data_IF_021053883975
#
_entry.id   IF_021053883975
#
_cell.length_a   1.000
_cell.length_b   1.000
_cell.length_c   1.000
_cell.angle_alpha   90.00
_cell.angle_beta   90.00
_cell.angle_gamma   90.00
#
_symmetry.space_group_name_H-M   'P 1'
#
loop_
_entity.id
_entity.type
_entity.pdbx_description
1 polymer ?
#
# COMPACT_ATOMS: atom_id res chain seq x y z
N UNK A 1 70.30 27.07 -17.92
CA UNK A 1 70.89 25.67 -17.86
C UNK A 1 70.85 25.35 -19.39
N UNK A 2 71.68 24.60 -19.59
CA UNK A 2 72.76 23.69 -20.86
C UNK A 2 73.07 22.51 -20.57
N UNK A 3 72.44 21.56 -21.43
CA UNK A 3 72.78 20.04 -21.60
C UNK A 3 73.58 19.59 -21.07
N UNK A 4 73.99 18.09 -20.48
CA UNK A 4 75.03 17.07 -20.46
C UNK A 4 73.72 15.56 -19.80
N UNK A 5 74.27 14.73 -19.98
CA UNK A 5 75.29 14.09 -20.85
C UNK A 5 74.35 12.68 -20.91
N UNK A 6 74.14 11.59 -21.44
CA UNK A 6 75.30 10.18 -22.61
C UNK A 6 74.66 9.19 -21.68
N UNK A 7 74.80 7.84 -22.64
CA UNK A 7 75.55 6.82 -22.52
C UNK A 7 74.24 5.41 -22.54
N UNK A 8 73.76 4.44 -23.43
CA UNK A 8 74.67 3.98 -24.46
C UNK A 8 75.17 2.32 -23.58
N UNK A 9 74.31 1.47 -23.71
CA UNK A 9 75.11 0.25 -24.21
C UNK A 9 73.75 -0.62 -24.76
N UNK A 10 73.61 -1.52 -25.46
CA UNK A 10 74.22 -2.23 -26.59
C UNK A 10 74.30 -3.62 -25.91
N UNK A 11 74.22 -4.46 -27.37
CA UNK A 11 74.40 -5.70 -27.75
C UNK A 11 73.49 -6.69 -27.08
N UNK A 12 72.89 -8.08 -27.96
CA UNK A 12 72.61 -8.55 -28.69
C UNK A 12 71.92 -9.43 -29.27
N UNK A 13 71.79 -10.30 -29.87
CA UNK A 13 71.24 -11.43 -31.50
C UNK A 13 70.63 -12.75 -30.20
N UNK A 14 69.51 -13.55 -31.05
CA UNK A 14 69.89 -14.51 -32.31
C UNK A 14 68.69 -14.96 -32.69
N UNK A 15 68.29 -14.47 -33.46
CA UNK A 15 67.27 -15.03 -34.78
C UNK A 15 66.98 -16.95 -34.64
N UNK A 16 65.50 -16.93 -35.42
CA UNK A 16 65.44 -17.69 -36.55
C UNK A 16 64.29 -17.45 -37.36
N UNK A 17 64.08 -17.48 -38.48
CA UNK A 17 62.89 -17.40 -39.43
C UNK A 17 62.63 -18.75 -40.04
N UNK A 18 61.57 -19.13 -40.36
CA UNK A 18 60.79 -20.02 -41.58
C UNK A 18 59.50 -19.71 -41.43
N UNK A 19 59.05 -19.11 -42.63
CA UNK A 19 57.52 -19.34 -43.34
C UNK A 19 57.34 -20.42 -44.16
N UNK A 20 56.38 -21.00 -44.04
CA UNK A 20 55.45 -22.00 -44.75
C UNK A 20 54.09 -22.18 -45.18
N UNK A 21 53.32 -21.84 -46.00
CA UNK A 21 52.30 -22.01 -46.32
C UNK A 21 51.10 -23.10 -46.52
N UNK A 22 50.12 -22.72 -46.38
CA UNK A 22 48.51 -23.63 -46.88
C UNK A 22 47.79 -24.21 -45.98
N UNK A 23 46.47 -23.89 -46.44
CA UNK A 23 45.25 -24.42 -45.77
C UNK A 23 44.14 -25.48 -45.30
N UNK A 24 43.54 -24.95 -45.45
CA UNK A 24 42.27 -25.64 -45.16
C UNK A 24 41.85 -26.19 -43.78
N UNK A 25 40.85 -26.34 -43.29
CA UNK A 25 39.51 -27.05 -43.18
C UNK A 25 38.67 -26.41 -42.06
N UNK A 26 37.39 -25.73 -42.05
CA UNK A 26 36.58 -25.25 -40.61
C UNK A 26 35.96 -26.09 -39.93
N UNK A 27 36.04 -26.20 -38.51
CA UNK A 27 34.70 -26.86 -37.57
C UNK A 27 34.47 -25.97 -36.99
N UNK A 28 33.07 -26.33 -36.78
CA UNK A 28 31.96 -24.92 -36.70
C UNK A 28 32.25 -25.15 -35.08
N UNK A 29 32.04 -23.78 -34.33
CA UNK A 29 31.72 -23.78 -33.05
C UNK A 29 30.40 -25.20 -32.37
N UNK A 30 30.77 -25.56 -31.61
CA UNK A 30 29.87 -26.42 -30.24
C UNK A 30 29.47 -25.33 -29.89
N UNK A 31 27.71 -25.66 -30.63
CA UNK A 31 26.85 -24.95 -29.81
C UNK A 31 26.36 -25.26 -28.02
N UNK A 32 27.29 -24.75 -27.14
CA UNK A 32 27.15 -25.16 -26.19
C UNK A 32 25.78 -24.52 -25.88
N UNK A 33 24.34 -25.23 -25.40
CA UNK A 33 23.36 -25.42 -25.31
C UNK A 33 23.38 -24.32 -23.67
N UNK A 34 22.87 -23.07 -24.07
CA UNK A 34 22.87 -22.45 -23.07
C UNK A 34 22.37 -22.59 -21.74
N UNK A 35 22.23 -23.10 -20.62
CA UNK A 35 21.09 -22.89 -19.74
C UNK A 35 20.26 -22.10 -19.78
N UNK A 36 18.97 -22.43 -19.49
CA UNK A 36 17.72 -21.70 -19.54
C UNK A 36 18.14 -20.41 -18.37
N UNK A 37 18.51 -19.63 -19.04
CA UNK A 37 18.31 -18.16 -17.95
C UNK A 37 16.92 -18.11 -17.08
N UNK A 38 17.11 -18.21 -16.01
CA UNK A 38 16.54 -17.93 -15.38
C UNK A 38 16.24 -15.97 -15.20
N UNK A 39 14.86 -16.14 -15.74
CA UNK A 39 14.76 -14.11 -15.86
C UNK A 39 14.99 -13.77 -14.39
N UNK A 40 15.79 -12.79 -14.33
CA UNK A 40 16.03 -11.51 -13.22
C UNK A 40 15.12 -11.49 -12.43
N UNK A 41 14.48 -11.48 -11.61
CA UNK A 41 12.68 -11.51 -11.22
C UNK A 41 13.60 -9.99 -10.43
N UNK A 42 13.79 -9.30 -9.98
CA UNK A 42 14.16 -8.10 -9.86
C UNK A 42 14.31 -7.08 -11.30
N UNK A 43 13.98 -7.50 -12.42
CA UNK A 43 14.22 -7.19 -13.60
C UNK A 43 12.45 -6.86 -14.33
N UNK A 44 12.37 -7.74 -13.49
CA UNK A 44 10.68 -7.73 -14.26
C UNK A 44 9.70 -7.10 -14.21
N UNK A 45 9.39 -6.79 -15.19
CA UNK A 45 7.98 -5.55 -14.90
C UNK A 45 6.85 -6.06 -15.17
N UNK A 46 6.69 -7.03 -15.43
CA UNK A 46 5.08 -8.06 -15.69
C UNK A 46 5.23 -9.87 -15.16
N UNK A 47 4.30 -10.48 -15.13
CA UNK A 47 4.69 -12.03 -15.28
C UNK A 47 4.65 -12.39 -16.63
N UNK A 48 4.48 -12.16 -17.77
CA UNK A 48 5.30 -11.99 -19.39
C UNK A 48 6.78 -12.12 -19.59
N UNK A 49 7.29 -10.36 -19.18
CA UNK A 49 8.53 -10.19 -19.02
C UNK A 49 9.08 -11.41 -18.11
N UNK A 50 8.33 -11.86 -17.00
CA UNK A 50 9.44 -13.12 -16.43
C UNK A 50 9.59 -14.38 -16.74
N UNK A 51 8.30 -14.81 -17.76
CA UNK A 51 8.59 -15.76 -18.62
C UNK A 51 7.33 -16.90 -18.12
N UNK A 52 6.24 -15.95 -17.13
CA UNK A 52 5.01 -16.85 -17.10
C UNK A 52 4.49 -16.98 -15.41
N UNK A 53 3.31 -16.94 -15.01
CA UNK A 53 2.88 -17.01 -14.09
C UNK A 53 3.37 -18.58 -13.00
N UNK A 54 3.82 -19.45 -13.79
CA UNK A 54 3.73 -20.56 -13.83
C UNK A 54 5.73 -21.02 -13.09
N UNK A 55 6.18 -20.02 -13.91
CA UNK A 55 7.92 -19.81 -13.24
C UNK A 55 8.09 -18.87 -12.85
N UNK A 56 7.10 -17.71 -12.47
CA UNK A 56 7.04 -16.95 -11.03
C UNK A 56 6.91 -17.55 -9.97
N UNK A 57 5.76 -18.41 -10.14
CA UNK A 57 4.99 -19.80 -8.82
C UNK A 57 6.66 -20.49 -8.66
N UNK A 58 7.78 -21.06 -9.28
CA UNK A 58 8.68 -21.37 -8.72
C UNK A 58 10.14 -20.77 -8.43
N UNK A 59 9.69 -19.43 -8.80
CA UNK A 59 10.82 -18.83 -8.36
C UNK A 59 10.30 -18.50 -6.99
N UNK A 60 9.46 -17.76 -6.84
CA UNK A 60 8.98 -17.05 -5.51
C UNK A 60 8.93 -18.37 -4.07
N UNK A 61 8.72 -19.74 -4.85
CA UNK A 61 8.70 -20.89 -3.98
C UNK A 61 10.90 -21.15 -3.68
N UNK A 62 11.49 -21.32 -4.18
CA UNK A 62 12.82 -21.71 -3.89
C UNK A 62 13.16 -20.26 -3.26
N UNK A 63 12.78 -18.41 -3.29
CA UNK A 63 12.85 -17.39 -1.92
C UNK A 63 11.90 -17.98 -0.89
N UNK A 64 10.89 -18.64 -0.80
CA UNK A 64 10.43 -19.30 0.52
C UNK A 64 9.54 -18.15 1.38
N UNK A 65 9.70 -17.10 1.53
CA UNK A 65 9.18 -16.04 2.13
C UNK A 65 9.41 -14.55 1.71
N UNK A 66 7.84 -13.92 2.11
CA UNK A 66 7.90 -12.78 1.83
C UNK A 66 7.62 -11.87 3.15
N UNK A 67 8.73 -10.77 3.18
CA UNK A 67 8.48 -10.16 4.79
C UNK A 67 7.40 -8.99 3.72
N UNK A 68 6.38 -8.36 5.16
CA UNK A 68 5.75 -7.20 4.95
C UNK A 68 5.70 -6.93 6.12
N UNK A 69 5.25 -5.60 6.48
CA UNK A 69 4.65 -4.72 7.28
C UNK A 69 3.63 -4.24 7.34
N UNK A 70 3.07 -3.76 8.36
CA UNK A 70 1.72 -3.30 8.59
C UNK A 70 0.31 -3.85 7.62
N UNK A 71 0.50 -5.73 7.76
CA UNK A 71 -1.00 -5.90 7.75
C UNK A 71 -1.37 -6.82 8.37
N UNK A 72 -2.47 -6.14 9.44
CA UNK A 72 -3.02 -6.43 10.47
C UNK A 72 -3.88 -7.22 10.17
N UNK A 73 -3.84 -8.82 11.07
CA UNK A 73 -5.21 -9.29 10.50
C UNK A 73 -6.73 -9.18 10.33
N UNK A 74 -6.95 -8.28 11.06
CA UNK A 74 -8.32 -7.30 11.43
C UNK A 74 -8.47 -6.47 10.01
N UNK A 75 -7.39 -6.09 9.36
CA UNK A 75 -7.41 -5.00 8.52
C UNK A 75 -8.00 -5.73 6.84
N UNK A 76 -8.95 -5.09 6.18
CA UNK A 76 -9.56 -5.46 5.20
C UNK A 76 -9.32 -7.23 5.10
N UNK A 77 -9.67 -8.33 6.03
CA UNK A 77 -9.81 -9.34 5.97
C UNK A 77 -7.82 -9.89 5.19
N UNK A 78 -7.17 -9.57 5.83
CA UNK A 78 -5.62 -9.58 5.65
C UNK A 78 -5.17 -10.84 6.43
N UNK A 79 -6.25 -11.77 7.88
CA UNK A 79 -6.15 -12.89 7.97
C UNK A 79 -6.16 -13.84 6.97
N UNK A 80 -7.28 -13.73 6.17
CA UNK A 80 -7.65 -14.84 5.40
C UNK A 80 -6.45 -14.64 3.81
N UNK A 81 -6.81 -13.30 3.55
CA UNK A 81 -5.83 -13.37 2.26
C UNK A 81 -4.08 -14.00 2.73
N UNK A 82 -3.51 -13.59 3.99
CA UNK A 82 -2.45 -13.89 3.94
C UNK A 82 -2.48 -15.77 4.11
N UNK A 83 -3.69 -16.16 4.83
CA UNK A 83 -3.25 -18.14 4.95
C UNK A 83 -3.42 -18.70 3.69
N UNK A 84 -4.78 -17.62 2.77
CA UNK A 84 -4.72 -18.60 1.12
C UNK A 84 -3.82 -18.39 0.42
N UNK A 85 -2.65 -16.96 0.66
CA UNK A 85 -1.50 -17.35 -0.16
C UNK A 85 -0.74 -18.25 0.35
N UNK A 86 -0.29 -18.34 1.58
CA UNK A 86 0.85 -19.12 2.25
C UNK A 86 0.17 -20.67 1.71
N UNK A 87 -1.08 -20.79 2.06
CA UNK A 87 -1.70 -22.71 1.80
C UNK A 87 -1.75 -22.42 0.14
N UNK A 88 -2.36 -21.74 -0.84
CA UNK A 88 -2.02 -21.97 -2.49
C UNK A 88 -0.45 -21.92 -2.65
N UNK A 89 0.50 -21.50 -2.18
CA UNK A 89 1.87 -21.22 -2.37
C UNK A 89 3.44 -22.22 -1.79
N UNK A 90 2.70 -22.28 -0.76
CA UNK A 90 3.43 -22.20 0.37
C UNK A 90 4.67 -21.75 0.75
N UNK A 91 4.45 -20.52 0.54
CA UNK A 91 5.40 -19.07 0.68
C UNK A 91 5.11 -18.92 1.92
N UNK A 92 6.16 -18.84 3.32
CA UNK A 92 5.70 -17.97 4.15
C UNK A 92 5.37 -16.70 4.37
N UNK A 93 4.62 -15.65 5.02
CA UNK A 93 4.59 -14.51 5.16
C UNK A 93 5.39 -13.83 6.27
N UNK A 94 6.03 -13.01 6.52
CA UNK A 94 6.68 -12.58 7.78
C UNK A 94 6.34 -11.16 7.66
N UNK A 95 4.94 -11.13 8.55
CA UNK A 95 4.52 -9.58 8.46
C UNK A 95 4.96 -8.97 10.22
N UNK A 96 6.15 -8.22 10.00
CA UNK A 96 6.43 -7.48 11.48
C UNK A 96 6.10 -6.13 11.19
N UNK A 97 5.72 -5.38 12.41
CA UNK A 97 4.68 -4.50 13.28
C UNK A 97 3.75 -4.72 12.31
N UNK A 98 2.49 -5.28 12.50
CA UNK A 98 1.18 -5.96 11.76
C UNK A 98 0.37 -4.07 11.88
N UNK A 99 0.70 -3.33 13.37
CA UNK A 99 -0.43 -2.02 13.56
C UNK A 99 0.94 -1.22 13.25
N UNK A 100 1.49 -1.02 12.16
CA UNK A 100 2.43 -0.36 11.53
C UNK A 100 1.62 1.11 10.76
N UNK A 101 1.97 2.27 10.50
CA UNK A 101 1.72 3.20 9.58
C UNK A 101 2.44 2.68 7.87
N UNK A 102 2.02 3.23 7.23
CA UNK A 102 2.23 3.94 5.84
C UNK A 102 3.92 4.27 6.09
N UNK A 103 4.10 5.01 6.64
CA UNK A 103 5.40 5.85 7.41
C UNK A 103 6.39 4.59 7.50
N UNK A 104 5.71 4.13 8.42
CA UNK A 104 6.54 2.87 9.11
C UNK A 104 7.40 2.30 7.84
N UNK A 105 5.93 1.63 7.46
CA UNK A 105 6.84 0.67 5.74
C UNK A 105 7.88 1.19 5.20
N UNK A 106 7.19 2.59 4.70
CA UNK A 106 8.16 3.88 4.00
C UNK A 106 9.72 3.54 4.50
N UNK A 107 9.43 3.83 5.92
CA UNK A 107 10.71 3.69 6.92
C UNK A 107 11.69 3.13 7.23
N UNK A 108 11.13 1.62 7.01
CA UNK A 108 11.96 0.27 7.07
C UNK A 108 12.51 -0.22 5.53
N UNK A 109 11.81 0.45 4.37
CA UNK A 109 12.15 0.21 3.14
C UNK A 109 13.97 1.17 3.08
N UNK A 110 13.36 2.70 3.69
CA UNK A 110 14.45 3.23 3.79
C UNK A 110 15.73 2.57 4.41
N UNK A 111 15.87 2.24 5.60
CA UNK A 111 16.62 2.11 6.78
C UNK A 111 17.03 0.89 6.48
N UNK A 112 16.55 -0.25 5.95
CA UNK A 112 16.65 -1.69 5.76
C UNK A 112 17.22 -2.05 4.40
N UNK A 113 17.70 -1.38 3.49
CA UNK A 113 17.91 -1.37 2.16
C UNK A 113 19.47 -2.08 2.14
N UNK A 114 19.02 -3.35 1.40
CA UNK A 114 20.20 -4.22 1.27
C UNK A 114 20.23 -5.56 2.64
N UNK A 115 19.62 -5.45 3.59
CA UNK A 115 19.24 -6.02 4.65
C UNK A 115 17.94 -7.32 4.07
N UNK A 116 18.29 -8.31 4.83
CA UNK A 116 17.58 -9.57 4.25
C UNK A 116 16.20 -9.15 5.01
N UNK A 117 16.12 -8.53 5.93
CA UNK A 117 14.82 -8.42 6.71
C UNK A 117 13.68 -6.97 6.47
N UNK A 118 14.24 -6.53 4.87
CA UNK A 118 13.72 -5.83 4.81
C UNK A 118 12.01 -6.02 3.74
N UNK A 119 11.25 -4.90 4.23
CA UNK A 119 9.96 -5.40 3.53
C UNK A 119 10.57 -5.94 1.83
N UNK A 120 9.50 -6.98 1.37
CA UNK A 120 9.15 -7.24 -0.01
C UNK A 120 8.43 -6.47 -0.79
N UNK A 121 7.44 -5.86 0.13
CA UNK A 121 5.80 -5.40 -0.29
C UNK A 121 5.91 -4.33 0.22
N UNK A 122 4.67 -3.34 0.54
CA UNK A 122 3.97 -2.55 1.27
C UNK A 122 2.30 -2.21 0.59
N UNK A 123 1.60 -2.08 1.83
CA UNK A 123 0.09 -1.49 1.56
C UNK A 123 -0.14 -0.56 2.11
N UNK A 124 0.09 0.81 1.51
CA UNK A 124 0.30 2.33 1.49
C UNK A 124 -0.53 3.13 1.51
N UNK A 125 -1.55 3.80 1.98
CA UNK A 125 -2.37 5.28 1.68
C UNK A 125 -1.56 5.41 0.28
N UNK A 126 -2.84 5.67 -0.64
CA UNK A 126 -2.20 6.35 -1.88
C UNK A 126 -1.23 7.63 -1.76
N UNK A 127 -1.79 8.53 -1.20
CA UNK A 127 -0.73 9.99 -0.92
C UNK A 127 1.04 9.31 -0.27
N UNK A 128 0.93 8.28 0.27
CA UNK A 128 2.37 7.77 0.84
C UNK A 128 3.13 6.65 -0.01
N UNK A 129 2.37 5.79 -0.72
CA UNK A 129 2.72 5.12 -2.20
C UNK A 129 3.01 6.50 -3.28
N UNK A 130 2.46 7.40 -3.45
CA UNK A 130 3.07 8.55 -4.73
C UNK A 130 4.20 9.38 -4.06
N UNK A 131 4.66 9.56 -2.93
CA UNK A 131 5.88 10.17 -2.10
C UNK A 131 6.85 9.10 -2.26
N UNK A 132 6.70 7.59 -2.00
CA UNK A 132 7.68 6.89 -1.78
C UNK A 132 7.52 6.32 -3.43
N UNK A 133 7.11 6.60 -4.64
CA UNK A 133 7.36 6.41 -5.94
C UNK A 133 8.50 8.00 -6.17
N UNK A 134 7.80 8.73 -6.18
CA UNK A 134 9.22 9.78 -6.33
C UNK A 134 10.24 10.02 -5.54
N UNK A 135 10.57 9.56 -4.49
CA UNK A 135 11.80 8.80 -3.59
C UNK A 135 12.53 8.11 -4.95
N UNK A 136 11.81 7.17 -5.56
CA UNK A 136 12.29 6.10 -6.16
C UNK A 136 12.78 4.85 -5.57
N UNK A 137 11.73 4.59 -4.40
CA UNK A 137 11.76 3.58 -3.59
C UNK A 137 11.18 2.05 -3.61
N UNK A 138 10.35 2.00 -5.26
CA UNK A 138 9.58 1.46 -5.58
C UNK A 138 10.03 0.74 -6.83
N UNK A 139 10.22 -0.81 -7.02
CA UNK A 139 10.06 -1.50 -8.41
C UNK A 139 8.83 -1.46 -9.01
N UNK A 140 8.98 -1.12 -10.62
CA UNK A 140 8.02 -1.25 -11.01
C UNK A 140 7.34 -2.04 -11.24
N UNK A 141 6.01 -2.91 -11.61
CA UNK A 141 5.40 -3.88 -12.17
C UNK A 141 4.24 -3.76 -12.06
N UNK A 142 3.48 -4.34 -13.09
CA UNK A 142 2.07 -4.33 -14.22
C UNK A 142 1.59 -5.59 -14.00
N UNK A 143 0.68 -5.72 -13.03
CA UNK A 143 0.02 -7.36 -13.14
C UNK A 143 -0.70 -7.62 -14.15
N UNK A 144 -0.62 -9.23 -14.19
CA UNK A 144 -1.44 -9.84 -15.17
C UNK A 144 -3.03 -8.77 -15.41
N UNK A 145 -3.72 -8.53 -14.54
CA UNK A 145 -5.37 -8.01 -14.88
C UNK A 145 -4.78 -6.29 -14.80
N UNK A 146 -3.60 -5.69 -15.15
CA UNK A 146 -3.48 -4.14 -15.32
C UNK A 146 -4.53 -3.33 -16.46
N UNK A 147 -4.92 -3.94 -17.36
CA UNK A 147 -5.64 -3.13 -18.45
C UNK A 147 -6.97 -2.93 -17.62
N UNK A 148 -7.24 -3.95 -16.50
CA UNK A 148 -8.65 -3.72 -15.67
C UNK A 148 -9.06 -2.78 -14.79
N UNK A 149 -7.86 -2.12 -14.11
CA UNK A 149 -7.68 -1.55 -13.55
C UNK A 149 -7.96 -0.04 -13.88
N UNK A 150 -8.73 0.84 -13.73
CA UNK A 150 -9.00 2.29 -13.95
C UNK A 150 -7.38 3.11 -13.43
N UNK A 151 -7.31 4.33 -14.42
CA UNK A 151 -5.89 4.67 -14.69
C UNK A 151 -5.80 5.75 -13.39
N UNK A 152 -6.72 6.22 -12.47
CA UNK A 152 -7.01 6.94 -11.56
C UNK A 152 -6.14 5.85 -10.07
N UNK A 153 -6.28 4.94 -10.40
CA UNK A 153 -5.62 3.62 -9.20
C UNK A 153 -4.92 3.41 -9.80
N UNK A 154 -3.75 4.09 -10.72
CA UNK A 154 -2.67 2.77 -10.83
C UNK A 154 -1.52 4.25 -10.91
N UNK A 155 -0.69 4.03 -10.92
CA UNK A 155 0.89 4.85 -11.49
C UNK A 155 1.09 4.15 -13.14
N UNK A 156 1.40 5.34 -13.84
CA UNK A 156 1.00 4.86 -15.33
C UNK A 156 2.62 3.85 -15.48
N UNK A 157 3.70 4.07 -14.67
CA UNK A 157 5.05 2.83 -14.99
C UNK A 157 5.03 2.05 -13.91
N UNK A 158 4.13 1.47 -13.43
CA UNK A 158 3.54 0.32 -12.50
C UNK A 158 4.39 0.07 -11.34
N UNK A 159 5.19 1.46 -10.44
CA UNK A 159 5.51 1.83 -9.13
C UNK A 159 4.36 1.55 -7.70
N UNK A 160 3.50 2.11 -8.12
CA UNK A 160 2.09 1.24 -6.95
C UNK A 160 1.07 1.38 -8.00
N UNK A 161 0.03 -0.02 -7.63
CA UNK A 161 -1.39 0.23 -7.65
C UNK A 161 -2.15 -0.19 -6.67
N UNK A 162 -3.21 0.71 -6.92
CA UNK A 162 -4.43 0.67 -5.83
C UNK A 162 -5.12 -0.88 -5.69
N UNK A 163 -5.66 -1.55 -5.14
CA UNK A 163 -6.06 -3.04 -5.00
C UNK A 163 -7.75 -2.53 -4.24
N UNK A 164 -7.44 -2.36 -2.89
CA UNK A 164 -8.89 -1.99 -2.35
C UNK A 164 -9.22 -0.75 -1.71
N UNK A 165 -10.43 -0.25 -1.75
CA UNK A 165 -10.79 0.95 -1.14
C UNK A 165 -12.00 0.69 -0.05
N UNK A 166 -12.16 2.13 0.08
CA UNK A 166 -13.43 2.49 0.73
C UNK A 166 -13.79 3.76 0.91
N UNK A 167 -15.01 4.31 2.22
CA UNK A 167 -15.26 5.77 2.56
C UNK A 167 -14.72 5.60 3.75
N UNK A 168 -14.50 7.05 4.00
CA UNK A 168 -14.25 7.47 5.69
C UNK A 168 -15.69 7.37 5.95
N UNK A 169 -15.81 7.12 7.17
CA UNK A 169 -16.99 6.44 7.95
C UNK A 169 -16.96 6.99 9.53
N UNK A 170 -18.19 7.31 10.16
CA UNK A 170 -18.11 7.29 11.54
C UNK A 170 -18.79 5.90 12.37
N UNK A 171 -17.83 5.15 13.02
CA UNK A 171 -18.45 4.26 13.99
C UNK A 171 -18.82 4.61 15.12
N UNK A 172 -19.66 4.15 15.96
CA UNK A 172 -20.49 4.53 17.25
C UNK A 172 -21.04 3.19 17.72
N UNK A 173 -20.39 3.50 19.17
CA UNK A 173 -21.11 2.07 19.90
C UNK A 173 -22.28 3.00 20.60
N UNK A 174 -23.59 2.77 20.31
CA UNK A 174 -24.63 2.97 20.86
C UNK A 174 -25.09 2.50 22.14
N UNK A 175 -24.28 1.65 22.95
CA UNK A 175 -24.74 1.37 24.25
C UNK A 175 -23.78 2.04 25.16
N UNK A 176 -22.96 2.97 24.71
CA UNK A 176 -22.39 3.92 25.18
C UNK A 176 -22.94 5.64 24.67
N UNK A 177 -23.22 5.61 23.83
CA UNK A 177 -23.53 7.24 23.20
C UNK A 177 -24.87 7.17 22.30
N UNK A 178 -25.54 7.78 23.34
CA UNK A 178 -27.03 7.68 23.27
C UNK A 178 -27.35 8.24 22.23
N UNK A 179 -26.96 9.09 21.10
CA UNK A 179 -27.31 9.38 19.68
C UNK A 179 -26.13 9.66 19.31
N UNK A 180 -25.92 8.37 18.05
CA UNK A 180 -24.37 8.10 17.12
C UNK A 180 -24.32 9.62 16.61
N UNK A 181 -23.39 10.22 16.27
CA UNK A 181 -23.10 11.26 15.19
C UNK A 181 -23.08 10.41 13.67
N UNK A 182 -24.15 11.52 12.64
CA UNK A 182 -23.93 10.92 11.45
C UNK A 182 -23.17 11.84 10.40
N UNK A 183 -22.73 12.75 10.85
CA UNK A 183 -21.96 13.86 10.18
C UNK A 183 -20.63 14.74 11.07
N UNK A 184 -19.70 14.95 10.22
CA UNK A 184 -18.88 15.76 10.58
C UNK A 184 -19.07 16.64 11.86
N UNK A 185 -20.16 17.66 10.99
CA UNK A 185 -20.93 18.74 12.24
C UNK A 185 -21.46 18.18 13.51
N UNK A 186 -21.90 17.02 13.24
CA UNK A 186 -22.27 16.47 14.43
C UNK A 186 -21.19 15.81 15.94
N UNK A 187 -20.12 15.57 15.52
CA UNK A 187 -19.00 15.63 16.42
C UNK A 187 -18.52 16.38 16.92
N UNK A 188 -18.79 18.20 16.46
CA UNK A 188 -18.63 18.99 17.35
C UNK A 188 -19.53 19.31 18.76
N UNK A 189 -20.49 18.79 18.75
CA UNK A 189 -21.44 18.29 19.84
C UNK A 189 -21.17 18.43 21.34
N UNK A 190 -21.37 18.84 22.21
CA UNK A 190 -20.67 18.97 23.27
C UNK A 190 -21.03 17.46 24.37
N UNK A 191 -22.18 16.90 23.68
CA UNK A 191 -22.38 15.53 24.48
C UNK A 191 -21.07 14.36 23.91
N UNK A 192 -20.17 14.41 23.23
CA UNK A 192 -19.01 13.82 22.70
C UNK A 192 -17.61 13.97 23.16
N UNK A 193 -17.61 14.64 24.23
CA UNK A 193 -16.24 14.64 25.46
C UNK A 193 -15.98 13.88 25.43
N UNK A 194 -14.46 13.97 25.07
CA UNK A 194 -13.52 13.12 25.00
C UNK A 194 -13.70 11.31 23.78
N UNK A 195 -14.63 11.93 23.05
CA UNK A 195 -14.96 10.49 22.57
C UNK A 195 -14.45 10.13 21.11
N UNK A 196 -14.05 11.14 20.44
CA UNK A 196 -14.14 11.23 18.70
C UNK A 196 -12.58 10.81 18.61
N UNK A 197 -12.13 9.35 17.71
CA UNK A 197 -10.97 9.21 17.72
C UNK A 197 -10.82 9.01 16.24
N UNK A 198 -9.32 9.09 15.85
CA UNK A 198 -8.74 8.49 14.45
C UNK A 198 -8.15 7.42 14.66
N UNK A 199 -7.87 6.53 13.53
CA UNK A 199 -7.12 5.24 13.70
C UNK A 199 -5.83 5.92 12.86
N UNK A 200 -4.74 6.50 14.02
CA UNK A 200 -3.74 7.17 14.33
C UNK A 200 -3.47 8.46 14.15
N UNK A 201 -2.10 8.52 14.14
CA UNK A 201 -1.73 10.20 13.96
C UNK A 201 -2.10 10.88 11.66
N UNK A 202 -2.96 11.54 11.41
CA UNK A 202 -2.52 12.07 10.45
C UNK A 202 -1.59 12.12 9.76
N UNK A 203 -0.54 12.92 10.10
CA UNK A 203 0.93 13.30 9.49
C UNK A 203 1.73 12.03 9.25
N UNK A 204 1.61 10.36 9.51
CA UNK A 204 1.77 9.00 9.60
C UNK A 204 1.13 8.22 8.83
N UNK A 205 -0.54 8.12 9.56
CA UNK A 205 -1.39 7.10 8.97
C UNK A 205 -1.94 7.29 8.05
N UNK A 206 -2.41 6.89 6.71
CA UNK A 206 -3.37 7.09 5.72
C UNK A 206 -4.80 7.14 6.02
N UNK A 207 -5.42 6.55 7.15
CA UNK A 207 -6.65 6.26 7.79
C UNK A 207 -6.85 7.57 8.59
N UNK A 208 -6.24 7.90 8.87
CA UNK A 208 -6.36 9.31 9.85
C UNK A 208 -6.03 10.79 8.95
N UNK A 209 -5.02 10.67 8.11
CA UNK A 209 -4.96 11.51 6.52
C UNK A 209 -6.33 11.56 6.22
N UNK A 210 -7.12 10.39 5.56
CA UNK A 210 -8.16 10.33 4.83
C UNK A 210 -9.34 10.93 5.62
N UNK A 211 -9.78 10.52 6.99
CA UNK A 211 -10.29 11.45 7.98
C UNK A 211 -10.15 12.80 8.38
N UNK A 212 -9.13 13.29 8.25
CA UNK A 212 -9.04 14.87 7.84
C UNK A 212 -9.45 15.51 6.72
N UNK A 213 -8.93 14.82 5.56
CA UNK A 213 -9.75 15.38 3.93
C UNK A 213 -10.95 15.32 4.22
N UNK A 214 -11.91 14.04 5.18
CA UNK A 214 -13.37 13.74 5.06
C UNK A 214 -13.86 14.97 5.56
N UNK A 215 -13.28 15.37 6.76
CA UNK A 215 -13.13 16.62 7.65
C UNK A 215 -13.36 17.52 6.61
N UNK A 216 -12.41 18.22 6.13
CA UNK A 216 -11.90 19.41 5.02
C UNK A 216 -13.06 19.56 4.24
N UNK A 217 -13.65 18.48 3.51
CA UNK A 217 -14.46 18.64 2.54
C UNK A 217 -16.09 19.01 3.50
N UNK A 218 -16.34 18.39 4.44
CA UNK A 218 -17.18 18.19 5.18
C UNK A 218 -17.35 20.31 5.96
N UNK A 219 -16.06 20.80 5.84
CA UNK A 219 -15.89 22.15 6.46
C UNK A 219 -15.67 23.25 5.37
N UNK A 220 -15.85 22.74 3.94
CA UNK A 220 -16.04 23.65 2.78
C UNK A 220 -14.64 23.87 2.44
N UNK A 221 -13.56 22.79 2.49
CA UNK A 221 -12.46 22.61 1.69
C UNK A 221 -12.79 22.26 0.47
N UNK A 222 -11.40 21.23 -0.36
CA UNK A 222 -11.52 20.76 -1.54
C UNK A 222 -10.55 20.01 -1.40
N UNK A 223 -10.32 19.31 -2.44
CA UNK A 223 -8.66 18.30 -3.04
C UNK A 223 -7.67 19.38 -2.71
N UNK A 224 -8.36 20.22 -3.02
CA UNK A 224 -7.22 21.57 -3.39
C UNK A 224 -6.58 22.51 -1.84
N UNK A 225 -7.37 21.88 -1.02
CA UNK A 225 -7.22 22.41 -0.05
C UNK A 225 -7.85 21.91 1.24
N UNK A 226 -7.02 21.10 2.09
CA UNK A 226 -7.00 20.23 3.54
C UNK A 226 -7.35 20.91 4.55
N UNK A 227 -7.14 22.49 4.62
CA UNK A 227 -6.76 22.89 5.99
C UNK A 227 -8.30 23.55 6.57
N UNK A 228 -9.56 23.85 6.19
CA UNK A 228 -10.49 23.50 7.07
C UNK A 228 -10.77 22.06 7.90
N UNK A 229 -10.10 21.01 7.48
CA UNK A 229 -9.82 19.74 8.02
C UNK A 229 -9.13 19.51 9.18
N UNK A 230 -7.70 20.69 8.97
CA UNK A 230 -7.02 20.67 10.16
C UNK A 230 -7.35 21.45 11.08
N UNK A 231 -8.43 22.58 10.47
CA UNK A 231 -9.22 23.55 11.56
C UNK A 231 -10.21 22.68 12.11
N UNK A 232 -10.88 21.79 11.50
CA UNK A 232 -12.09 20.94 12.27
C UNK A 232 -11.39 20.54 13.61
N UNK A 233 -10.06 19.89 13.28
CA UNK A 233 -9.80 18.88 14.21
C UNK A 233 -9.25 19.48 15.28
N UNK A 234 -8.62 20.86 15.00
CA UNK A 234 -8.47 21.88 15.87
C UNK A 234 -9.69 22.34 16.95
N UNK A 235 -10.58 22.88 16.86
CA UNK A 235 -12.45 22.77 17.00
C UNK A 235 -12.91 21.72 17.87
N UNK A 236 -12.69 20.77 17.00
CA UNK A 236 -13.01 19.48 17.93
C UNK A 236 -12.23 19.29 19.38
N UNK A 237 -10.64 19.31 19.16
CA UNK A 237 -9.98 19.24 20.78
C UNK A 237 -10.66 20.71 21.35
N UNK A 238 -10.41 21.70 21.19
CA UNK A 238 -11.20 23.04 21.98
C UNK A 238 -12.60 22.74 22.20
N UNK A 239 -13.36 21.94 22.03
CA UNK A 239 -14.49 21.92 22.19
C UNK A 239 -14.60 20.33 23.38
N UNK A 240 -13.22 19.75 23.58
CA UNK A 240 -13.08 18.66 24.40
C UNK A 240 -13.59 17.41 24.17
N UNK A 241 -13.69 17.48 22.49
CA UNK A 241 -14.74 15.96 22.00
C UNK A 241 -13.46 14.92 21.65
N UNK A 242 -12.27 15.77 21.08
CA UNK A 242 -11.34 15.08 20.59
C UNK A 242 -10.20 14.46 21.52
N UNK A 243 -10.45 12.43 21.26
CA UNK A 243 -10.08 11.74 22.33
C UNK A 243 -8.31 11.18 21.32
N UNK A 244 -7.41 11.52 22.23
CA UNK A 244 -5.71 11.15 21.32
C UNK A 244 -5.46 9.49 20.76
N UNK A 245 -6.29 9.10 22.43
CA UNK A 245 -6.21 7.59 21.68
C UNK A 245 -6.42 7.05 20.62
N UNK A 246 -5.80 6.30 19.61
CA UNK A 246 -5.76 5.61 18.46
C UNK A 246 -7.37 4.48 18.64
N UNK A 247 -8.19 4.63 17.55
CA UNK A 247 -9.35 3.53 17.52
C UNK A 247 -8.50 2.55 17.02
N UNK A 248 -8.51 1.32 17.51
CA UNK A 248 -8.51 -0.32 17.11
C UNK A 248 -9.96 -0.85 17.47
N UNK A 249 -10.00 -2.39 17.15
CA UNK A 249 -10.92 -2.91 17.68
C UNK A 249 -10.95 -3.05 19.07
N UNK A 250 -9.42 -3.07 19.38
CA UNK A 250 -9.54 -3.19 21.01
C UNK A 250 -9.73 -1.92 22.01
N UNK A 251 -9.40 -1.01 21.08
CA UNK A 251 -9.85 0.38 22.38
C UNK A 251 -11.51 0.91 22.20
N UNK A 252 -11.78 0.03 20.98
CA UNK A 252 -13.15 0.18 21.01
C UNK A 252 -13.80 -1.23 21.86
N UNK A 253 -13.70 -2.28 21.66
CA UNK A 253 -14.02 -3.25 22.68
C UNK A 253 -14.21 -3.33 24.42
N UNK A 254 -12.73 -2.42 24.85
CA UNK A 254 -12.37 -1.47 25.81
C UNK A 254 -13.70 -0.62 26.10
N UNK A 255 -14.10 0.56 25.19
CA UNK A 255 -14.80 1.42 24.79
C UNK A 255 -14.30 2.50 25.61
N UNK A 256 -12.80 2.65 24.91
CA UNK A 256 -12.29 3.75 25.25
C UNK A 256 -11.99 4.50 24.24
N UNK A 257 -12.27 4.32 22.78
CA UNK A 257 -12.75 4.77 21.61
C UNK A 257 -14.18 4.78 20.95
N UNK A 258 -15.57 5.13 21.97
CA UNK A 258 -16.72 5.01 21.49
C UNK A 258 -17.25 5.67 20.16
N UNK A 259 -16.35 6.58 19.61
CA UNK A 259 -16.64 7.21 18.28
C UNK A 259 -15.47 6.87 17.78
N UNK A 260 -15.65 6.10 16.04
CA UNK A 260 -14.21 6.37 15.52
C UNK A 260 -14.58 6.79 13.87
N UNK A 261 -13.43 7.55 13.69
CA UNK A 261 -13.51 8.13 12.17
C UNK A 261 -12.79 7.40 11.72
N UNK A 262 -12.92 6.14 10.45
CA UNK A 262 -12.16 5.49 10.39
C UNK A 262 -13.24 4.69 8.55
N UNK A 263 -12.08 3.95 7.78
CA UNK A 263 -12.94 3.32 6.84
C UNK A 263 -14.23 2.60 6.95
N UNK A 264 -14.87 2.45 6.10
CA UNK A 264 -16.30 1.86 6.02
C UNK A 264 -16.18 0.82 6.30
N UNK A 265 -15.31 0.05 5.43
CA UNK A 265 -15.21 -1.71 5.65
C UNK A 265 -14.65 -1.80 6.64
N UNK A 266 -13.62 -1.23 7.86
CA UNK A 266 -13.39 -1.54 8.99
C UNK A 266 -14.35 -0.84 9.67
N UNK A 267 -14.87 -0.52 9.93
CA UNK A 267 -16.13 -0.07 10.74
C UNK A 267 -17.42 -1.53 10.37
N UNK A 268 -17.87 -1.61 9.43
CA UNK A 268 -18.61 -2.87 9.29
C UNK A 268 -17.82 -3.76 9.73
N UNK A 269 -16.53 -4.37 9.34
CA UNK A 269 -16.04 -5.62 10.10
C UNK A 269 -16.44 -5.42 11.47
N UNK A 270 -15.78 -4.37 12.34
CA UNK A 270 -16.39 -4.20 13.35
C UNK A 270 -17.42 -4.76 14.38
N UNK A 271 -18.70 -4.13 13.74
CA UNK A 271 -20.15 -4.14 13.54
C UNK A 271 -20.12 -5.56 13.60
N UNK A 272 -19.60 -6.58 12.78
CA UNK A 272 -19.72 -8.03 13.17
C UNK A 272 -18.87 -8.56 13.89
N UNK A 273 -17.59 -8.61 13.80
CA UNK A 273 -16.81 -8.50 15.40
C UNK A 273 -17.71 -8.93 17.02
N UNK A 274 -18.20 -7.53 17.55
CA UNK A 274 -18.76 -7.39 18.46
C UNK A 274 -19.92 -7.89 18.86
N UNK A 275 -20.47 -8.47 17.96
CA UNK A 275 -21.58 -9.29 18.00
C UNK A 275 -21.28 -10.33 19.34
N UNK A 276 -22.70 -9.74 20.27
CA UNK A 276 -22.86 -10.66 21.02
C UNK A 276 -21.47 -10.06 22.42
N UNK A 277 -20.67 -9.13 22.56
CA UNK A 277 -19.88 -8.70 22.81
C UNK A 277 -20.07 -7.60 23.95
N UNK A 278 -21.39 -6.87 23.64
CA UNK A 278 -21.58 -6.02 24.55
C UNK A 278 -21.12 -4.02 24.13
N UNK A 279 -21.17 -4.03 22.61
CA UNK A 279 -20.93 -3.26 21.85
C UNK A 279 -22.16 -3.05 20.90
N UNK A 280 -22.71 -2.34 21.23
CA UNK A 280 -23.80 -1.61 20.03
C UNK A 280 -23.50 -0.70 18.24
N UNK A 281 -21.89 -1.40 17.70
CA UNK A 281 -21.81 -0.78 17.26
C UNK A 281 -22.35 -0.50 15.82
N UNK A 282 -22.57 1.16 15.51
CA UNK A 282 -23.43 1.78 14.22
C UNK A 282 -22.47 2.47 13.50
N UNK A 283 -22.60 2.45 12.34
CA UNK A 283 -21.57 2.62 11.26
C UNK A 283 -22.38 4.20 10.03
N UNK A 284 -21.75 5.06 9.93
CA UNK A 284 -22.22 6.19 9.05
C UNK A 284 -21.33 6.68 7.88
N UNK A 285 -21.69 6.39 7.19
CA UNK A 285 -21.20 7.70 5.90
C UNK A 285 -21.46 8.91 5.70
N UNK A 286 -20.37 9.95 6.44
CA UNK A 286 -21.06 11.23 6.48
C UNK A 286 -21.43 11.82 5.21
N UNK A 287 -22.50 12.47 4.87
CA UNK A 287 -23.14 12.72 3.68
C UNK A 287 -22.06 13.99 3.28
N UNK A 288 -21.91 15.30 4.68
CA UNK A 288 -21.20 16.10 4.53
C UNK A 288 -19.83 15.99 3.84
N UNK A 289 -19.08 14.58 4.26
CA UNK A 289 -17.93 14.27 4.02
C UNK A 289 -17.24 13.33 3.38
N UNK A 290 -17.94 12.89 2.42
CA UNK A 290 -17.89 12.18 1.29
C UNK A 290 -16.77 12.09 0.76
N UNK A 291 -15.52 11.30 1.36
CA UNK A 291 -14.42 10.95 0.80
C UNK A 291 -14.17 9.59 0.88
N UNK A 292 -13.72 8.91 -0.57
CA UNK A 292 -13.02 7.50 -0.95
C UNK A 292 -11.24 7.98 -1.40
N UNK A 293 -11.10 6.86 -0.88
CA UNK A 293 -9.78 6.47 -1.07
C UNK A 293 -9.56 4.99 -1.21
N UNK A 294 -8.48 4.43 -1.91
CA UNK A 294 -8.07 3.37 -2.28
C UNK A 294 -6.40 3.16 -1.07
N UNK A 295 -5.99 2.34 -0.80
CA UNK A 295 -4.45 1.48 -0.79
C UNK A 295 -3.81 1.21 -1.80
N UNK A 296 -2.68 1.34 -2.13
CA UNK A 296 -1.87 1.08 -2.99
C UNK A 296 -0.71 0.02 -2.54
N UNK A 297 -0.74 -0.81 -3.00
CA UNK A 297 0.21 -1.98 -3.32
C UNK A 297 1.87 -1.53 -4.46
N UNK A 298 2.83 -1.69 -3.28
CA UNK A 298 3.95 -1.13 -4.19
C UNK A 298 4.84 -2.44 -3.41
N UNK A 299 6.43 -3.00 -4.65
CA UNK A 299 7.13 -3.58 -4.25
C UNK A 299 8.40 -3.28 -3.85
N UNK A 300 9.37 -3.13 -3.19
CA UNK A 300 10.71 -2.78 -2.68
C UNK A 300 11.40 -3.09 -3.80
N UNK A 301 12.07 -1.87 -4.41
CA UNK A 301 12.94 -2.07 -5.54
C UNK A 301 14.52 -2.53 -5.29
N UNK A 302 14.40 -2.77 -3.65
CA UNK A 302 15.34 -3.32 -2.94
C UNK A 302 15.25 -4.89 -2.21
N UNK A 303 14.10 -5.42 -2.56
CA UNK A 303 12.98 -6.41 -2.04
C UNK A 303 14.10 -7.57 -1.98
N UNK A 304 14.22 -8.24 -1.21
CA UNK A 304 15.39 -9.60 -0.75
C UNK A 304 14.43 -10.61 -1.48
N UNK A 305 13.25 -10.63 -1.54
CA UNK A 305 12.66 -11.78 -2.21
C UNK A 305 11.42 -10.94 -3.75
N UNK A 306 11.94 -10.67 -4.35
CA UNK A 306 11.38 -10.06 -5.67
C UNK A 306 10.48 -10.79 -6.64
N UNK A 307 10.48 -12.24 -6.45
CA UNK A 307 9.70 -12.79 -6.86
C UNK A 307 8.72 -13.11 -6.38
N UNK A 308 8.65 -13.24 -4.48
CA UNK A 308 7.49 -13.43 -4.13
C UNK A 308 6.76 -11.97 -3.94
N UNK A 309 7.66 -10.74 -3.88
CA UNK A 309 6.52 -9.77 -4.05
C UNK A 309 5.51 -10.22 -5.32
N UNK A 310 6.23 -9.86 -6.73
CA UNK A 310 5.50 -9.96 -7.64
C UNK A 310 4.23 -11.08 -7.67
N UNK A 311 4.82 -12.25 -7.00
CA UNK A 311 3.45 -13.33 -7.53
C UNK A 311 2.87 -12.65 -6.26
N UNK A 312 2.91 -12.46 -4.74
CA UNK A 312 2.27 -11.64 -3.94
C UNK A 312 1.16 -10.91 -4.76
N UNK A 313 1.81 -9.57 -5.28
CA UNK A 313 0.95 -9.11 -6.35
C UNK A 313 -0.15 -9.53 -7.47
N UNK A 314 0.51 -10.29 -8.20
CA UNK A 314 -0.42 -10.86 -8.90
C UNK A 314 -1.81 -11.40 -8.03
N UNK A 315 -1.52 -12.11 -7.23
CA UNK A 315 -2.38 -12.58 -6.41
C UNK A 315 -3.36 -11.49 -5.45
N UNK A 316 -3.36 -10.80 -4.88
CA UNK A 316 -4.28 -9.38 -4.82
C UNK A 316 -4.83 -9.16 -5.65
N UNK A 317 -4.21 -9.24 -7.03
CA UNK A 317 -5.15 -8.76 -8.32
C UNK A 317 -5.62 -9.16 -8.73
N UNK A 318 -5.48 -10.66 -8.28
CA UNK A 318 -6.49 -12.28 -8.73
C UNK A 318 -7.57 -12.10 -8.66
N UNK A 319 -8.70 -12.66 -8.91
CA UNK A 319 -10.15 -12.61 -9.08
C UNK A 319 -10.22 -13.44 -7.40
N UNK A 320 -9.36 -14.47 -7.19
CA UNK A 320 -9.64 -14.73 -5.66
C UNK A 320 -9.39 -13.50 -4.50
N UNK A 321 -8.12 -13.23 -4.91
CA UNK A 321 -7.31 -11.93 -4.17
C UNK A 321 -8.22 -10.47 -3.76
N UNK A 322 -9.01 -10.32 -5.15
CA UNK A 322 -9.79 -9.22 -5.20
C UNK A 322 -11.36 -9.93 -4.52
N UNK A 323 -11.90 -10.63 -4.89
CA UNK A 323 -13.47 -11.37 -3.96
C UNK A 323 -12.78 -11.41 -1.92
N UNK A 324 -11.60 -11.62 -2.07
CA UNK A 324 -11.36 -11.94 -0.51
C UNK A 324 -11.59 -10.28 0.39
N UNK A 325 -11.00 -9.25 -0.51
CA UNK A 325 -11.32 -8.14 -0.31
C UNK A 325 -12.71 -7.68 -0.24
N UNK A 326 -13.89 -8.06 -1.16
CA UNK A 326 -14.91 -8.47 -0.67
C UNK A 326 -15.55 -8.45 0.64
N UNK A 327 -15.00 -9.94 1.06
CA UNK A 327 -15.59 -10.58 2.64
C UNK A 327 -14.54 -9.65 3.46
N UNK A 328 -13.73 -8.85 3.29
CA UNK A 328 -13.44 -7.69 4.01
C UNK A 328 -14.39 -6.58 4.05
N UNK A 329 -15.30 -6.44 3.76
CA UNK A 329 -16.25 -5.35 3.13
C UNK A 329 -15.57 -4.44 2.06
N UNK A 330 -14.36 -3.99 1.89
CA UNK A 330 -13.91 -3.44 1.50
C UNK A 330 -14.30 -3.36 -0.08
N UNK A 331 -13.59 -2.15 -0.75
CA UNK A 331 -14.20 -2.67 -2.19
C UNK A 331 -13.05 -2.70 -3.48
N UNK A 332 -13.17 -3.56 -4.19
CA UNK A 332 -11.62 -3.74 -4.86
C UNK A 332 -11.82 -3.04 -5.98
N UNK A 333 -10.81 -2.47 -6.47
CA UNK A 333 -10.17 -1.51 -7.91
C UNK A 333 -10.65 -1.94 -9.04
N UNK A 334 -10.64 -3.17 -9.32
CA UNK A 334 -11.40 -3.91 -10.27
C UNK A 334 -12.65 -4.61 -10.00
N UNK A 335 -13.26 -3.87 -9.15
CA UNK A 335 -14.57 -4.39 -9.02
C UNK A 335 -15.82 -4.33 -9.89
N UNK A 336 -15.47 -3.03 -11.29
CA UNK A 336 -16.44 -2.47 -12.56
C UNK A 336 -16.40 -4.06 -13.28
N UNK A 337 -14.66 -4.28 -13.56
CA UNK A 337 -14.02 -4.84 -14.74
C UNK A 337 -14.58 -6.61 -14.11
N UNK A 338 -14.54 -7.02 -12.84
CA UNK A 338 -15.18 -8.14 -12.61
C UNK A 338 -16.64 -8.20 -12.52
N UNK A 339 -17.72 -7.13 -12.17
CA UNK A 339 -18.81 -7.91 -12.44
C UNK A 339 -19.08 -7.75 -13.77
N UNK A 340 -18.55 -6.90 -14.55
CA UNK A 340 -18.75 -6.95 -16.21
C UNK A 340 -17.99 -8.36 -16.60
N UNK A 341 -16.89 -8.89 -16.27
CA UNK A 341 -17.22 -10.30 -16.16
C UNK A 341 -17.55 -11.67 -15.55
N UNK A 342 -18.88 -11.28 -14.78
CA UNK A 342 -18.95 -11.90 -13.86
C UNK A 342 -18.73 -13.03 -12.77
N UNK A 343 -17.37 -12.08 -12.78
CA UNK A 343 -16.49 -13.24 -11.05
C UNK A 343 -16.81 -12.40 -9.86
N UNK A 344 -17.31 -11.40 -9.75
CA UNK A 344 -17.57 -11.44 -8.56
C UNK A 344 -18.17 -12.27 -7.48
N UNK A 345 -17.91 -12.12 -6.45
CA UNK A 345 -19.13 -12.96 -5.06
C UNK A 345 -19.85 -11.83 -4.69
N UNK A 346 -20.96 -12.13 -5.99
CA UNK A 346 -22.48 -11.77 -5.32
C UNK A 346 -22.56 -11.01 -3.88
N UNK A 347 -22.59 -12.49 -2.97
CA UNK A 347 -22.90 -12.65 -1.63
C UNK A 347 -21.79 -11.42 -0.81
N UNK A 348 -20.59 -11.09 -1.29
CA UNK A 348 -19.85 -10.35 -0.37
C UNK A 348 -20.04 -8.70 -0.78
N UNK A 349 -20.03 -8.83 -2.11
CA UNK A 349 -20.54 -7.59 -2.53
C UNK A 349 -21.68 -6.59 -2.53
N UNK A 350 -22.94 -7.89 -2.40
CA UNK A 350 -24.21 -7.03 -1.49
C UNK A 350 -24.47 -7.05 -0.10
N UNK A 351 -23.13 -6.94 0.75
CA UNK A 351 -22.70 -6.51 2.04
C UNK A 351 -22.20 -5.02 1.96
N UNK A 352 -21.43 -4.87 0.64
CA UNK A 352 -21.01 -3.16 1.21
C UNK A 352 -21.68 -2.18 1.39
N UNK A 353 -21.05 -1.43 2.32
CA UNK A 353 -22.09 -0.34 2.46
C UNK A 353 -22.63 0.56 1.82
N UNK A 354 -23.63 0.63 1.45
CA UNK A 354 -24.18 1.60 0.46
C UNK A 354 -23.74 3.00 0.91
N UNK A 355 -23.21 3.78 -0.70
CA UNK A 355 -23.17 4.78 -1.07
C UNK A 355 -23.04 5.62 -1.97
N UNK A 356 -23.33 6.46 -2.24
CA UNK A 356 -24.38 7.76 -3.09
C UNK A 356 -23.03 7.98 -4.06
N UNK A 357 -23.43 8.32 -5.79
CA UNK A 357 -22.55 9.54 -6.26
C UNK A 357 -21.46 8.36 -6.62
N UNK A 358 -20.86 8.50 -7.62
CA UNK A 358 -19.14 8.53 -8.21
C UNK A 358 -18.32 8.60 -7.48
N UNK A 359 -17.18 7.75 -6.79
CA UNK A 359 -15.99 8.39 -5.66
C UNK A 359 -15.17 9.22 -6.80
N UNK A 360 -14.57 10.37 -6.44
CA UNK A 360 -13.86 11.04 -6.38
C UNK A 360 -12.86 11.20 -5.96
N UNK A 361 -11.24 11.13 -6.57
CA UNK A 361 -10.05 10.93 -6.23
C UNK A 361 -9.13 12.24 -5.86
N UNK A 362 -8.24 12.65 -5.20
CA UNK A 362 -7.47 13.91 -5.23
C UNK A 362 -5.93 13.21 -6.13
N UNK A 363 -6.02 13.98 -6.70
CA UNK A 363 -4.58 14.00 -8.18
C UNK A 363 -3.33 13.65 -7.02
N UNK A 364 -2.12 13.21 -7.55
CA UNK A 364 -1.07 13.17 -6.90
C UNK A 364 -0.23 14.59 -6.34
N UNK A 365 -0.38 15.73 -7.55
CA UNK A 365 0.00 17.22 -6.80
C UNK A 365 -1.14 17.44 -5.73
N UNK A 366 -2.30 17.09 -5.60
CA UNK A 366 -2.97 17.50 -4.21
C UNK A 366 -2.92 16.82 -3.22
N UNK A 367 -3.14 15.31 -3.40
CA UNK A 367 -2.69 14.80 -2.45
C UNK A 367 -1.09 15.15 -1.55
N UNK A 368 0.00 15.55 -3.03
CA UNK A 368 0.97 15.89 -1.41
C UNK A 368 1.31 17.38 -1.00
N UNK A 369 0.41 18.33 -1.90
CA UNK A 369 0.13 19.41 -1.27
C UNK A 369 -0.92 19.05 0.16
N UNK A 370 -1.25 18.48 0.41
CA UNK A 370 -2.22 18.01 1.32
C UNK A 370 -1.45 17.32 2.81
N UNK A 371 -0.27 17.20 2.19
CA UNK A 371 0.74 16.20 3.00
C UNK A 371 1.49 17.51 3.40
N UNK A 372 1.62 18.02 2.65
CA UNK A 372 2.87 19.11 3.21
C UNK A 372 1.81 20.29 4.52
N UNK A 373 0.52 20.41 4.23
CA UNK A 373 -0.18 20.83 4.78
C UNK A 373 -0.40 20.30 6.39
N UNK A 374 -0.62 19.28 5.76
CA UNK A 374 -0.77 18.64 7.56
C UNK A 374 0.66 18.29 8.28
N UNK A 375 1.76 18.08 7.49
CA UNK A 375 2.78 18.03 8.36
C UNK A 375 3.19 19.59 9.02
N UNK A 376 2.87 20.81 8.51
CA UNK A 376 3.08 21.96 8.79
C UNK A 376 2.10 22.27 9.87
N UNK A 377 1.05 21.85 10.01
CA UNK A 377 -0.31 22.56 10.75
C UNK A 377 -1.11 22.04 11.85
N UNK A 378 -1.43 20.37 11.06
CA UNK A 378 -1.27 19.44 12.39
C UNK A 378 -0.81 19.55 13.80
N UNK A 379 0.47 19.85 14.37
CA UNK A 379 0.94 20.00 15.48
C UNK A 379 0.28 21.39 16.43
N UNK A 380 0.48 22.44 15.39
CA UNK A 380 -0.41 23.72 15.99
C UNK A 380 -1.64 23.43 16.25
N UNK A 381 -2.51 22.58 15.43
CA UNK A 381 -3.90 22.50 15.44
C UNK A 381 -4.17 21.69 16.48
N UNK A 382 -3.45 21.03 16.82
CA UNK A 382 -3.08 19.84 18.22
C UNK A 382 -2.47 20.62 19.47
N UNK A 383 -2.16 21.58 19.23
CA UNK A 383 -1.53 22.42 20.13
C UNK A 383 -2.55 23.04 21.46
N UNK A 384 -3.22 23.99 20.64
CA UNK A 384 -4.21 24.90 20.55
C UNK A 384 -5.94 23.98 21.50
#
# INVERSE_FOLDING_TARGET
MFASRTRVAAFTTTAAVACLVLAACGSAPQSSSGSAGGTDAKAATSVADFGGLDKLVEAAKKEGTLHTIALPPDWANYAEIIKTFEDKYGIKIENENPDGSSSDEINAVKTRKGQDRAPDVLDLGQSFAASGAQEGLYAPYKVATWDSIPAEQKDPDGKWVNDYGGYVSIGCDAAKVTVCPQTFADLLKPEYKGQVALNGNPTKSGSAYAGVYAAAIANGGSFDDIQPGIDFFGKLKAAGNFNPVESTPATVEKGETPISIDWDYLNVGYADEFKGKGVDWKVAVPADGIFAQYYSQAINKDAPHPAAARLWQEFLFSTDGQNLWLKGYARPAALTAMTAAGTVDAAAAAKLPKVEGTPKFPSEAQAAKAKEALANGWAAAMAG
#
